data_IF_471952114820
#
_entry.id   IF_471952114820
#
_cell.length_a   1.000
_cell.length_b   1.000
_cell.length_c   1.000
_cell.angle_alpha   90.00
_cell.angle_beta   90.00
_cell.angle_gamma   90.00
#
_symmetry.space_group_name_H-M   'P 1'
#
loop_
_entity.id
_entity.type
_entity.pdbx_description
1 polymer ?
#
# COMPACT_ATOMS: atom_id res chain seq x y z
N UNK A 1 10.73 21.05 33.21
CA UNK A 1 11.08 19.45 33.07
C UNK A 1 10.74 19.16 31.39
N UNK A 2 9.92 19.34 31.34
CA UNK A 2 9.08 19.10 29.35
C UNK A 2 10.11 20.06 28.62
N UNK A 3 10.61 21.43 29.14
CA UNK A 3 11.20 22.59 28.08
C UNK A 3 12.46 21.82 27.95
N UNK A 4 13.29 21.23 29.30
CA UNK A 4 14.45 20.88 29.25
C UNK A 4 15.09 19.46 28.09
N UNK A 5 14.45 18.80 28.65
CA UNK A 5 13.79 17.41 27.72
C UNK A 5 13.58 17.48 26.05
N UNK A 6 12.82 18.69 25.72
CA UNK A 6 12.65 18.90 24.44
C UNK A 6 13.82 19.72 24.21
N UNK A 7 14.23 20.79 24.53
CA UNK A 7 15.99 20.84 24.36
C UNK A 7 16.99 19.76 23.80
N UNK A 8 17.11 18.68 25.07
CA UNK A 8 17.91 17.93 24.92
C UNK A 8 17.61 17.40 23.65
N UNK A 9 16.37 16.57 23.48
CA UNK A 9 15.89 16.29 22.03
C UNK A 9 16.13 16.98 20.90
N UNK A 10 15.92 18.01 20.73
CA UNK A 10 16.40 19.06 19.39
C UNK A 10 17.77 18.86 19.18
N UNK A 11 18.53 19.05 20.36
CA UNK A 11 20.16 18.97 19.79
C UNK A 11 20.54 17.90 20.02
N UNK A 12 20.38 16.49 20.30
CA UNK A 12 20.25 15.72 20.17
C UNK A 12 19.91 15.63 18.37
N UNK A 13 18.83 15.45 18.22
CA UNK A 13 18.34 15.69 16.12
C UNK A 13 18.84 16.40 15.48
N UNK A 14 20.18 17.53 16.06
CA UNK A 14 20.69 18.13 15.11
C UNK A 14 22.00 17.56 14.94
N UNK A 15 22.20 17.11 15.93
CA UNK A 15 23.77 16.46 16.03
C UNK A 15 23.92 15.07 15.30
N UNK A 16 22.60 14.17 15.20
CA UNK A 16 22.15 12.96 13.97
C UNK A 16 22.28 13.68 13.03
N UNK A 17 21.76 15.16 12.58
CA UNK A 17 21.27 15.66 11.31
C UNK A 17 22.63 15.77 10.94
N UNK A 18 23.54 16.39 11.53
CA UNK A 18 24.78 16.64 11.26
C UNK A 18 25.44 15.27 10.20
N UNK A 19 25.22 14.19 10.76
CA UNK A 19 25.89 12.78 10.47
C UNK A 19 25.76 12.96 8.79
N UNK A 20 26.94 12.44 8.04
CA UNK A 20 26.36 12.09 6.47
C UNK A 20 25.81 11.34 5.33
N UNK A 21 25.45 9.98 6.76
CA UNK A 21 24.22 9.02 6.91
C UNK A 21 23.00 9.70 7.00
N UNK A 22 22.41 10.71 8.06
CA UNK A 22 21.21 11.25 8.75
C UNK A 22 21.00 12.17 7.33
N UNK A 23 21.82 12.98 6.71
CA UNK A 23 21.50 13.65 5.48
C UNK A 23 21.38 12.78 4.09
N UNK A 24 21.62 11.78 3.84
CA UNK A 24 21.57 10.60 2.85
C UNK A 24 20.31 10.24 3.18
N UNK A 25 20.19 10.03 4.13
CA UNK A 25 18.55 9.46 4.41
C UNK A 25 17.53 10.55 4.34
N UNK A 26 17.41 11.66 4.56
CA UNK A 26 16.11 12.68 4.90
C UNK A 26 16.25 13.39 3.06
N UNK A 27 17.65 13.24 2.43
CA UNK A 27 17.77 13.16 0.85
C UNK A 27 16.51 12.42 0.31
N UNK A 28 16.64 10.99 0.62
CA UNK A 28 15.88 9.82 0.21
C UNK A 28 14.91 10.19 0.55
N UNK A 29 14.24 10.22 1.66
CA UNK A 29 13.16 10.72 2.22
C UNK A 29 12.32 11.83 1.44
N UNK A 30 13.08 13.32 1.58
CA UNK A 30 12.37 14.38 0.42
C UNK A 30 12.20 13.64 -1.11
N UNK A 31 12.98 13.19 -1.46
CA UNK A 31 13.18 12.19 -2.80
C UNK A 31 11.84 11.73 -2.42
N UNK A 32 11.29 10.90 -2.06
CA UNK A 32 9.76 10.15 -2.14
C UNK A 32 8.90 10.95 -1.86
N UNK A 33 8.77 12.02 -1.27
CA UNK A 33 7.55 13.03 -0.88
C UNK A 33 7.61 13.76 -1.74
N UNK A 34 9.15 14.44 -2.30
CA UNK A 34 8.22 16.04 -3.31
C UNK A 34 8.29 15.61 -4.79
N UNK A 35 7.46 15.86 -5.35
CA UNK A 35 7.09 16.42 -7.09
C UNK A 35 7.97 17.28 -7.82
N UNK A 36 8.83 17.00 -8.23
CA UNK A 36 9.70 17.74 -9.37
C UNK A 36 9.54 19.02 -9.57
N UNK A 37 8.12 20.07 -9.40
CA UNK A 37 7.91 21.28 -9.34
C UNK A 37 7.64 21.87 -8.54
N UNK A 38 8.38 23.23 -8.48
CA UNK A 38 8.54 23.42 -6.82
C UNK A 38 7.61 24.34 -6.39
N UNK A 39 7.54 24.50 -4.71
CA UNK A 39 6.95 25.35 -4.16
C UNK A 39 7.44 25.39 -3.03
N UNK A 40 7.56 26.55 -2.63
CA UNK A 40 8.13 26.93 -1.18
C UNK A 40 7.94 26.24 0.40
N UNK A 41 8.61 25.85 1.07
CA UNK A 41 8.83 25.05 2.21
C UNK A 41 7.80 24.91 2.93
N UNK A 42 6.55 26.34 3.27
CA UNK A 42 5.78 26.03 4.13
C UNK A 42 4.42 25.69 3.23
N UNK A 43 3.93 25.72 2.01
CA UNK A 43 3.12 25.25 1.28
C UNK A 43 3.16 23.96 0.97
N UNK A 44 4.40 23.14 1.27
CA UNK A 44 5.39 21.66 0.91
C UNK A 44 4.36 21.34 2.09
N UNK A 45 4.50 21.43 3.47
CA UNK A 45 4.45 20.41 4.36
C UNK A 45 2.37 20.60 4.70
N UNK A 46 2.08 21.32 4.09
CA UNK A 46 0.37 21.69 3.83
C UNK A 46 -0.11 20.86 3.05
N UNK A 47 0.76 20.42 1.84
CA UNK A 47 0.26 19.57 0.66
C UNK A 47 0.74 18.16 1.03
N UNK A 48 1.51 17.84 2.08
CA UNK A 48 1.85 16.67 2.43
C UNK A 48 0.52 16.00 3.44
N UNK A 49 0.44 16.88 4.33
CA UNK A 49 -0.77 16.70 5.40
C UNK A 49 -1.72 16.39 4.67
N UNK A 50 -2.27 17.07 3.41
CA UNK A 50 -3.25 16.79 2.89
C UNK A 50 -3.83 15.67 2.36
N UNK A 51 -2.54 15.22 1.48
CA UNK A 51 -2.38 13.69 1.13
C UNK A 51 -2.60 12.54 2.44
N UNK A 52 -1.84 13.24 3.21
CA UNK A 52 -2.39 11.89 4.35
C UNK A 52 -3.32 11.95 4.70
N UNK A 53 -4.09 13.17 4.96
CA UNK A 53 -5.64 13.05 5.60
C UNK A 53 -6.33 12.59 4.84
N UNK A 54 -6.39 12.82 2.83
CA UNK A 54 -7.15 12.01 2.25
C UNK A 54 -7.02 10.68 2.03
N UNK A 55 -5.73 9.69 2.77
CA UNK A 55 -5.21 8.43 2.98
C UNK A 55 -6.04 8.14 3.69
N UNK A 56 -6.17 8.78 5.05
CA UNK A 56 -6.69 8.01 6.10
C UNK A 56 -8.44 8.40 6.25
N UNK A 57 -8.76 9.44 5.34
CA UNK A 57 -10.26 9.73 5.11
C UNK A 57 -10.89 8.21 4.75
N UNK A 58 -10.88 7.03 3.70
CA UNK A 58 -11.77 6.12 3.63
C UNK A 58 -11.97 5.37 5.06
N UNK A 59 -10.58 5.21 5.57
CA UNK A 59 -10.55 4.52 7.47
C UNK A 59 -11.82 4.75 8.34
N UNK A 60 -11.10 6.14 8.45
CA UNK A 60 -12.12 7.08 9.02
C UNK A 60 -13.80 6.71 9.08
N UNK A 61 -14.24 6.75 7.88
CA UNK A 61 -15.51 7.17 7.50
C UNK A 61 -16.01 5.68 7.32
N UNK A 62 -15.58 4.44 7.35
CA UNK A 62 -15.90 2.93 7.70
C UNK A 62 -15.90 2.67 9.18
N UNK A 63 -15.01 3.36 9.71
CA UNK A 63 -14.71 3.46 11.32
C UNK A 63 -16.46 4.27 11.95
N UNK A 64 -16.67 5.13 11.60
CA UNK A 64 -17.81 6.18 11.59
C UNK A 64 -19.11 5.41 11.57
N UNK A 65 -19.05 4.55 10.05
CA UNK A 65 -20.12 4.08 9.91
C UNK A 65 -20.36 3.50 10.75
N UNK A 66 -19.39 2.08 11.49
CA UNK A 66 -19.60 1.22 11.98
C UNK A 66 -20.29 1.42 13.34
N UNK A 67 -20.26 2.41 13.75
CA UNK A 67 -21.35 3.28 15.20
C UNK A 67 -22.85 2.92 14.96
N UNK A 68 -23.20 2.70 13.68
CA UNK A 68 -24.29 2.45 13.98
C UNK A 68 -25.09 0.83 13.91
N UNK A 69 -23.46 0.09 13.99
CA UNK A 69 -23.74 -1.67 13.89
C UNK A 69 -23.34 -2.00 15.40
N UNK A 70 -22.51 -1.33 15.78
CA UNK A 70 -21.91 -1.76 16.87
C UNK A 70 -22.50 -1.01 17.83
N UNK A 71 -23.05 0.72 18.15
CA UNK A 71 -23.27 1.42 19.19
C UNK A 71 -24.34 1.06 19.71
N UNK A 72 -23.76 1.28 21.55
CA UNK A 72 -24.66 0.78 22.48
C UNK A 72 -26.04 0.96 22.30
N UNK A 73 -26.57 1.99 21.74
CA UNK A 73 -27.77 2.68 21.76
C UNK A 73 -28.35 1.75 20.07
N UNK A 74 -27.98 1.58 19.45
CA UNK A 74 -28.06 0.76 18.41
C UNK A 74 -29.10 -0.86 18.65
N UNK A 75 -27.54 -1.52 19.42
CA UNK A 75 -27.68 -2.55 20.34
C UNK A 75 -28.88 -2.99 21.50
N UNK A 76 -29.41 -1.78 21.69
CA UNK A 76 -30.43 -1.93 22.39
C UNK A 76 -31.56 -1.33 21.91
N UNK A 77 -31.79 -0.69 20.73
CA UNK A 77 -32.89 -0.48 20.05
C UNK A 77 -33.44 -1.47 19.04
N UNK A 78 -32.16 -2.60 18.67
CA UNK A 78 -32.26 -4.05 17.92
C UNK A 78 -32.75 -5.04 19.41
N UNK A 79 -32.49 -4.77 20.04
CA UNK A 79 -32.87 -5.71 21.12
C UNK A 79 -34.12 -5.62 21.58
N UNK A 80 -34.92 -4.63 21.73
CA UNK A 80 -35.94 -3.71 21.94
C UNK A 80 -36.99 -4.14 20.88
N UNK A 81 -36.62 -3.65 19.54
CA UNK A 81 -37.64 -4.26 18.46
C UNK A 81 -37.83 -6.01 17.94
N UNK A 82 -36.88 -6.30 18.50
CA UNK A 82 -37.04 -7.96 18.38
C UNK A 82 -37.62 -8.78 19.27
N UNK A 83 -38.45 -8.03 20.27
CA UNK A 83 -38.70 -8.52 21.26
C UNK A 83 -40.76 -9.08 21.16
N UNK A 84 -40.20 -9.85 19.86
CA UNK A 84 -41.91 -10.72 19.61
C UNK A 84 -42.27 -10.89 21.32
N UNK A 85 -43.99 -10.33 21.61
CA UNK A 85 -44.57 -10.54 22.62
C UNK A 85 -44.77 -12.39 22.53
N UNK A 86 -45.26 -12.96 21.52
CA UNK A 86 -45.48 -14.41 21.59
C UNK A 86 -44.45 -15.87 21.66
N UNK A 87 -43.21 -15.26 21.05
CA UNK A 87 -42.35 -16.41 21.65
C UNK A 87 -41.33 -16.48 23.25
N UNK A 88 -41.57 -15.42 23.96
CA UNK A 88 -40.77 -15.67 25.14
C UNK A 88 -41.31 -16.13 26.25
N UNK A 89 -42.28 -17.07 26.42
CA UNK A 89 -42.48 -17.95 27.44
C UNK A 89 -41.48 -18.96 27.28
N UNK A 90 -41.16 -19.63 26.20
CA UNK A 90 -40.48 -21.11 25.67
C UNK A 90 -39.03 -20.57 25.43
N UNK A 91 -38.51 -19.23 25.49
CA UNK A 91 -37.07 -19.00 25.13
C UNK A 91 -36.17 -18.07 26.47
N UNK A 92 -36.44 -18.19 27.71
CA UNK A 92 -35.77 -17.94 28.88
C UNK A 92 -34.61 -18.42 28.58
N UNK A 93 -33.72 -17.99 28.18
CA UNK A 93 -32.47 -18.06 28.24
C UNK A 93 -31.62 -18.06 26.92
N UNK A 94 -32.19 -17.32 25.50
CA UNK A 94 -31.63 -16.76 24.52
C UNK A 94 -31.81 -15.55 24.90
N UNK A 95 -30.40 -15.43 25.89
CA UNK A 95 -29.54 -13.55 25.43
C UNK A 95 -29.68 -13.29 24.07
N UNK A 96 -29.83 -12.76 22.78
CA UNK A 96 -29.21 -12.64 21.97
C UNK A 96 -27.51 -12.56 22.19
N UNK A 97 -26.79 -13.60 22.39
CA UNK A 97 -24.98 -13.53 22.11
C UNK A 97 -24.49 -13.07 20.83
N UNK A 98 -24.82 -11.39 20.89
CA UNK A 98 -23.91 -10.95 20.07
C UNK A 98 -22.53 -11.32 20.46
N UNK A 99 -21.83 -12.42 19.21
CA UNK A 99 -20.59 -12.62 19.46
C UNK A 99 -19.66 -11.58 18.99
N UNK A 100 -18.95 -10.75 19.47
CA UNK A 100 -18.19 -9.65 19.22
C UNK A 100 -17.19 -10.10 18.04
N UNK A 101 -16.61 -11.28 17.97
CA UNK A 101 -15.77 -12.05 17.04
C UNK A 101 -16.28 -12.04 15.95
N UNK A 102 -16.90 -13.23 15.47
CA UNK A 102 -17.68 -13.81 14.37
C UNK A 102 -18.93 -12.41 13.91
N UNK A 103 -19.36 -11.33 14.55
CA UNK A 103 -19.61 -9.74 13.88
C UNK A 103 -18.98 -9.05 13.05
N UNK A 104 -17.15 -9.28 13.90
CA UNK A 104 -16.56 -8.42 13.51
C UNK A 104 -15.60 -8.58 12.10
N UNK A 105 -15.50 -10.01 12.24
CA UNK A 105 -14.70 -10.55 10.87
C UNK A 105 -14.56 -10.02 9.57
N UNK A 106 -16.07 -9.53 9.17
CA UNK A 106 -16.72 -9.10 8.19
C UNK A 106 -15.80 -7.44 7.69
N UNK A 107 -15.80 -7.19 8.86
CA UNK A 107 -15.68 -5.58 9.08
C UNK A 107 -13.55 -5.59 8.95
N UNK A 108 -13.01 -6.91 10.00
CA UNK A 108 -11.64 -6.71 9.84
C UNK A 108 -10.95 -7.12 8.37
N UNK A 109 -12.29 -7.83 7.69
CA UNK A 109 -11.17 -8.27 6.21
C UNK A 109 -11.18 -7.16 5.86
N UNK A 110 -12.29 -6.59 5.85
CA UNK A 110 -12.54 -4.87 4.76
C UNK A 110 -10.84 -3.79 5.29
N UNK A 111 -10.68 -3.85 6.32
CA UNK A 111 -9.85 -2.88 7.16
C UNK A 111 -8.32 -3.52 7.05
N UNK A 112 -8.37 -4.84 6.69
CA UNK A 112 -7.23 -5.37 6.05
C UNK A 112 -7.28 -5.42 4.95
N UNK A 113 -8.11 -5.68 3.72
CA UNK A 113 -8.03 -5.23 2.68
C UNK A 113 -7.71 -4.04 2.25
N UNK A 114 -8.91 -2.83 2.75
CA UNK A 114 -8.35 -1.19 2.46
C UNK A 114 -6.90 -0.86 2.88
N UNK A 115 -6.41 -0.86 4.34
CA UNK A 115 -4.90 -0.97 4.52
C UNK A 115 -3.88 -1.71 3.25
N UNK A 116 -3.99 -3.16 2.82
CA UNK A 116 -3.31 -3.96 1.83
C UNK A 116 -3.39 -2.70 0.75
N UNK A 117 -4.44 -2.67 0.06
CA UNK A 117 -4.69 -1.86 -1.53
C UNK A 117 -4.42 -0.41 -1.45
N UNK A 118 -4.76 0.45 -0.01
CA UNK A 118 -4.09 1.74 -0.34
C UNK A 118 -2.46 1.71 -0.23
N UNK A 119 -2.18 1.43 1.02
CA UNK A 119 -0.31 1.08 0.51
C UNK A 119 0.67 0.75 -0.41
N UNK A 120 -0.31 -0.57 -1.22
CA UNK A 120 0.30 -1.12 -2.67
C UNK A 120 -0.02 0.21 -3.61
N UNK A 121 -1.02 0.49 -3.45
CA UNK A 121 -1.53 1.77 -4.29
C UNK A 121 -0.73 2.99 -4.35
N UNK A 122 -0.04 3.13 -3.24
CA UNK A 122 1.01 4.80 -3.26
C UNK A 122 2.16 4.28 -3.47
N UNK A 123 2.60 2.46 -2.78
CA UNK A 123 3.78 2.44 -3.17
C UNK A 123 3.82 1.86 -5.02
N UNK A 124 3.04 1.85 -5.68
CA UNK A 124 2.20 1.92 -7.27
C UNK A 124 2.46 3.15 -7.72
N UNK A 125 1.99 4.22 -7.01
CA UNK A 125 1.88 5.46 -7.31
C UNK A 125 3.00 6.00 -7.98
N UNK A 126 4.25 6.02 -6.11
CA UNK A 126 5.59 6.58 -6.15
C UNK A 126 6.88 5.40 -6.60
N UNK A 127 6.06 4.32 -7.61
CA UNK A 127 6.77 3.34 -8.41
C UNK A 127 8.76 3.61 -8.86
N UNK A 128 8.21 5.18 -9.48
CA UNK A 128 9.86 5.75 -9.94
C UNK A 128 10.70 6.44 -9.19
N UNK A 129 10.04 6.53 -7.80
CA UNK A 129 10.97 7.23 -7.03
C UNK A 129 11.43 6.40 -5.74
N UNK A 130 10.55 4.91 -5.43
CA UNK A 130 10.80 4.44 -4.54
C UNK A 130 12.39 3.84 -4.70
N UNK A 131 12.89 3.42 -6.10
CA UNK A 131 14.03 2.84 -6.31
C UNK A 131 15.02 4.22 -6.68
N UNK A 132 16.69 5.06 -6.39
CA UNK A 132 17.01 5.78 -6.97
C UNK A 132 17.32 5.55 -8.73
N UNK A 133 16.88 6.70 -9.51
CA UNK A 133 17.38 6.37 -10.59
C UNK A 133 18.95 6.88 -11.25
N UNK A 134 18.71 6.40 -12.04
CA UNK A 134 20.66 6.78 -12.96
C UNK A 134 21.08 8.18 -12.52
N UNK A 135 20.16 8.97 -12.38
CA UNK A 135 20.89 10.65 -12.58
C UNK A 135 21.00 10.88 -11.42
N UNK A 136 20.10 10.34 -10.30
CA UNK A 136 20.68 10.27 -9.08
C UNK A 136 21.87 9.77 -8.59
N UNK A 137 22.33 8.53 -9.20
CA UNK A 137 23.74 8.19 -8.86
C UNK A 137 24.50 8.89 -9.84
N UNK A 138 24.38 9.60 -10.80
CA UNK A 138 25.44 10.46 -11.65
C UNK A 138 25.85 11.46 -10.66
N UNK A 139 24.77 12.08 -9.95
CA UNK A 139 25.11 13.28 -9.26
C UNK A 139 25.76 12.35 -7.76
N UNK A 140 25.65 11.64 -7.22
CA UNK A 140 26.16 10.87 -6.09
C UNK A 140 27.37 10.25 -6.13
N UNK A 141 27.56 9.92 -7.42
CA UNK A 141 28.72 8.98 -7.91
C UNK A 141 30.18 9.86 -7.69
N UNK A 142 30.11 11.33 -7.81
CA UNK A 142 31.70 11.86 -7.83
C UNK A 142 31.15 12.87 -6.80
N UNK A 143 30.67 12.12 -5.57
CA UNK A 143 30.67 12.65 -3.80
C UNK A 143 32.03 11.15 -3.12
N UNK A 144 32.60 11.42 -2.48
CA UNK A 144 33.14 9.83 -1.67
C UNK A 144 32.25 8.98 -0.82
N UNK A 145 31.40 8.72 -1.13
CA UNK A 145 30.56 7.98 -0.09
C UNK A 145 30.04 6.82 -0.68
N UNK A 146 30.29 6.02 0.58
CA UNK A 146 30.23 4.43 0.46
C UNK A 146 28.95 4.05 0.08
N UNK A 147 29.06 3.28 -1.74
CA UNK A 147 27.68 2.53 -1.97
C UNK A 147 27.17 1.90 -1.23
N UNK A 148 27.43 1.12 0.05
CA UNK A 148 26.86 0.60 1.37
C UNK A 148 25.83 1.93 1.97
N UNK A 149 26.31 2.52 2.49
CA UNK A 149 25.70 3.76 2.78
C UNK A 149 24.53 4.53 2.19
N UNK A 150 24.32 4.74 0.63
CA UNK A 150 23.42 5.19 -0.24
C UNK A 150 22.50 3.86 -0.09
N UNK A 151 22.99 2.83 0.14
CA UNK A 151 21.90 1.56 0.23
C UNK A 151 21.06 1.89 1.35
N UNK A 152 21.21 1.67 2.40
CA UNK A 152 21.03 1.62 3.50
C UNK A 152 20.00 3.12 3.66
N UNK A 153 21.02 3.91 3.40
CA UNK A 153 19.70 5.23 3.34
C UNK A 153 18.98 5.25 2.87
N UNK A 154 18.70 4.40 1.53
CA UNK A 154 17.56 4.61 0.68
C UNK A 154 16.25 2.89 1.36
N UNK A 155 17.26 2.24 1.93
CA UNK A 155 16.08 0.74 2.33
C UNK A 155 15.67 1.85 3.53
N UNK A 156 16.24 2.55 4.62
CA UNK A 156 15.94 2.75 5.79
C UNK A 156 14.55 3.81 5.53
N UNK A 157 15.02 4.52 4.35
CA UNK A 157 13.94 5.73 3.51
C UNK A 157 12.50 4.62 3.46
N UNK A 158 12.56 3.76 2.98
CA UNK A 158 11.38 3.12 2.15
C UNK A 158 10.83 2.43 3.47
N UNK A 159 11.62 1.91 4.51
CA UNK A 159 11.04 1.11 5.71
C UNK A 159 10.31 2.24 6.19
N UNK A 160 10.90 3.53 6.60
CA UNK A 160 10.54 4.73 7.23
C UNK A 160 8.97 5.08 6.17
N UNK A 161 8.95 5.30 5.10
CA UNK A 161 7.82 5.32 4.52
C UNK A 161 6.95 4.13 4.50
N UNK A 162 7.32 3.13 4.55
CA UNK A 162 5.79 1.80 4.85
C UNK A 162 5.61 1.95 6.06
N UNK A 163 6.11 2.15 7.27
CA UNK A 163 5.60 2.35 8.20
C UNK A 163 4.80 3.57 8.76
N UNK A 164 5.11 4.83 8.06
CA UNK A 164 4.27 5.86 8.07
C UNK A 164 2.93 6.14 7.33
N UNK A 165 3.25 5.28 6.35
CA UNK A 165 1.74 4.58 5.37
C UNK A 165 0.79 3.89 6.18
N UNK A 166 1.83 2.75 6.66
CA UNK A 166 0.95 2.05 7.60
C UNK A 166 0.52 2.52 8.90
N UNK A 167 0.72 3.53 9.12
CA UNK A 167 0.49 4.16 10.64
C UNK A 167 -0.78 5.39 9.92
N UNK A 168 -0.16 6.09 9.24
CA UNK A 168 -1.18 7.10 8.84
C UNK A 168 -2.96 6.37 8.32
N UNK A 169 -2.50 5.37 7.30
CA UNK A 169 -3.88 4.77 6.92
C UNK A 169 -4.85 4.26 7.62
N UNK A 170 -4.06 3.24 8.92
CA UNK A 170 -4.36 3.02 9.83
C UNK A 170 -5.00 3.76 11.65
N UNK A 171 -4.51 4.99 11.51
CA UNK A 171 -4.56 5.92 12.97
C UNK A 171 -6.27 5.70 13.19
N UNK A 172 -6.81 6.02 12.64
CA UNK A 172 -8.62 6.03 12.84
C UNK A 172 -9.11 5.20 12.99
N UNK A 173 -8.60 4.15 12.39
CA UNK A 173 -9.49 2.87 12.44
C UNK A 173 -9.13 1.82 13.24
N UNK A 174 -7.62 1.74 13.13
CA UNK A 174 -7.08 0.73 14.71
C UNK A 174 -7.81 1.34 15.97
N UNK A 175 -7.99 2.52 16.08
CA UNK A 175 -8.61 2.88 17.51
C UNK A 175 -10.72 2.54 17.38
N UNK A 176 -10.68 3.58 16.38
CA UNK A 176 -12.24 3.44 16.81
C UNK A 176 -13.15 2.02 16.24
N UNK A 177 -12.59 0.97 15.41
CA UNK A 177 -13.17 0.03 15.09
C UNK A 177 -12.97 -0.71 16.32
N UNK A 178 -11.98 -1.60 16.97
CA UNK A 178 -12.19 -2.38 18.70
C UNK A 178 -12.60 -2.03 19.74
N UNK A 179 -12.82 -0.12 19.75
CA UNK A 179 -13.42 0.41 20.56
C UNK A 179 -14.53 0.53 20.66
N UNK A 180 -15.27 0.44 19.38
CA UNK A 180 -16.91 0.15 19.23
C UNK A 180 -17.24 -1.62 18.99
N UNK A 181 -16.90 -2.35 18.96
CA UNK A 181 -16.50 -3.48 18.89
C UNK A 181 -16.84 -4.02 20.01
N UNK A 182 -15.69 -3.54 21.00
CA UNK A 182 -15.98 -3.99 22.04
C UNK A 182 -16.71 -3.30 23.54
N UNK A 183 -17.16 -1.89 22.84
CA UNK A 183 -17.90 -1.14 23.77
C UNK A 183 -18.95 -1.89 24.82
N UNK A 184 -19.30 -3.09 24.64
CA UNK A 184 -20.45 -3.85 25.61
C UNK A 184 -19.73 -5.13 26.66
N UNK A 185 -18.42 -5.16 26.58
CA UNK A 185 -17.39 -6.10 27.58
C UNK A 185 -16.47 -5.32 28.36
N UNK A 186 -16.70 -5.50 29.79
CA UNK A 186 -16.00 -4.65 30.70
C UNK A 186 -14.82 -5.28 30.92
N UNK A 187 -14.36 -6.01 30.22
CA UNK A 187 -12.95 -6.90 30.65
C UNK A 187 -11.99 -5.85 29.89
N UNK A 188 -10.93 -5.69 30.16
CA UNK A 188 -9.79 -5.20 29.68
C UNK A 188 -8.96 -5.80 29.31
N UNK A 189 -8.47 -7.04 29.37
CA UNK A 189 -7.48 -7.72 28.54
C UNK A 189 -7.98 -8.56 27.42
N UNK A 190 -9.63 -8.42 27.21
CA UNK A 190 -10.29 -8.51 26.03
C UNK A 190 -9.87 -7.52 25.44
N UNK A 191 -10.13 -5.96 25.43
CA UNK A 191 -9.75 -5.05 24.38
C UNK A 191 -8.59 -5.22 24.34
N UNK A 192 -7.57 -5.27 25.17
CA UNK A 192 -6.66 -5.09 25.04
C UNK A 192 -5.94 -6.10 23.73
N UNK A 193 -6.06 -7.37 23.62
CA UNK A 193 -6.14 -8.18 22.69
C UNK A 193 -6.80 -7.66 21.47
N UNK A 194 -7.77 -7.40 21.72
CA UNK A 194 -8.33 -7.51 20.19
C UNK A 194 -7.89 -5.93 19.36
N UNK A 195 -7.47 -5.06 20.30
CA UNK A 195 -6.76 -3.56 20.15
C UNK A 195 -5.32 -4.25 19.08
N UNK A 196 -4.32 -5.00 20.13
CA UNK A 196 -3.15 -5.56 19.43
C UNK A 196 -3.36 -6.48 18.61
N UNK A 197 -4.47 -7.58 18.34
CA UNK A 197 -4.24 -8.27 17.01
C UNK A 197 -4.59 -7.45 15.84
N UNK A 198 -5.82 -6.61 16.19
CA UNK A 198 -6.25 -6.20 14.64
C UNK A 198 -5.35 -4.75 14.38
N UNK A 199 -4.56 -4.13 15.24
CA UNK A 199 -2.87 -2.95 14.89
C UNK A 199 -2.15 -4.09 13.87
N UNK A 200 -1.79 -5.19 15.15
CA UNK A 200 -0.64 -6.16 13.90
C UNK A 200 -0.76 -6.26 12.96
N UNK A 201 -2.47 -7.43 12.30
CA UNK A 201 -2.75 -7.99 11.88
C UNK A 201 -2.81 -6.51 10.18
N UNK A 202 -3.59 -5.56 10.77
CA UNK A 202 -3.52 -4.23 9.53
C UNK A 202 -1.93 -3.46 9.23
N UNK A 203 -1.19 -3.32 10.07
CA UNK A 203 -0.08 -3.25 9.84
C UNK A 203 0.91 -3.70 8.97
N UNK A 204 0.86 -5.68 8.95
CA UNK A 204 1.33 -6.13 8.49
C UNK A 204 0.97 -6.48 6.99
N UNK A 205 -0.19 -6.60 6.94
CA UNK A 205 -0.94 -6.13 5.55
C UNK A 205 -1.11 -4.97 5.03
N UNK A 206 -0.72 -4.00 5.31
CA UNK A 206 0.01 -2.72 4.85
C UNK A 206 1.56 -2.82 4.24
N UNK A 207 2.37 -3.63 5.38
CA UNK A 207 3.75 -3.56 4.84
C UNK A 207 3.83 -5.18 3.84
N UNK A 208 2.56 -6.00 4.05
CA UNK A 208 3.14 -7.15 2.81
C UNK A 208 2.79 -6.70 1.55
N UNK A 209 1.61 -5.52 1.41
CA UNK A 209 0.88 -5.03 0.06
C UNK A 209 2.28 -4.19 -0.55
N UNK A 210 3.05 -2.71 0.35
CA UNK A 210 4.11 -2.32 -0.02
C UNK A 210 5.32 -3.10 -0.57
N UNK A 211 5.80 -3.88 0.08
CA UNK A 211 6.86 -4.66 0.01
C UNK A 211 6.62 -5.42 -1.43
N UNK A 212 5.39 -6.33 -1.76
CA UNK A 212 5.17 -6.90 -2.71
C UNK A 212 4.98 -5.74 -4.09
N UNK A 213 4.51 -4.92 -4.26
CA UNK A 213 5.01 -3.94 -5.31
C UNK A 213 6.46 -3.65 -5.23
N UNK A 214 7.34 -3.50 -4.33
CA UNK A 214 8.84 -2.79 -4.14
C UNK A 214 9.28 -3.92 -4.99
N UNK A 215 8.66 -5.66 -4.26
CA UNK A 215 9.32 -6.56 -5.35
C UNK A 215 9.42 -7.18 -6.27
N UNK A 216 8.10 -6.78 -6.97
CA UNK A 216 7.81 -6.58 -8.18
C UNK A 216 8.87 -5.64 -9.08
N UNK A 217 8.79 -4.59 -8.40
CA UNK A 217 9.52 -3.08 -8.92
C UNK A 217 11.16 -3.56 -8.82
N UNK A 218 11.42 -4.01 -7.87
CA UNK A 218 13.04 -4.23 -7.89
C UNK A 218 13.58 -5.92 -8.61
N UNK A 219 12.83 -6.82 -8.83
CA UNK A 219 12.62 -8.04 -9.75
C UNK A 219 12.51 -7.37 -10.73
N UNK A 220 11.76 -6.57 -11.50
CA UNK A 220 12.04 -5.95 -12.47
C UNK A 220 13.32 -5.04 -13.44
N UNK A 221 13.70 -4.20 -12.26
CA UNK A 221 15.29 -3.41 -12.36
C UNK A 221 16.21 -4.45 -12.39
N UNK A 222 16.10 -5.68 -11.40
CA UNK A 222 17.04 -6.57 -11.09
C UNK A 222 17.39 -7.06 -12.67
N UNK A 223 16.21 -8.13 -13.17
CA UNK A 223 16.34 -8.67 -14.38
C UNK A 223 15.91 -8.24 -15.29
N UNK A 224 15.99 -7.06 -15.89
CA UNK A 224 15.70 -6.52 -17.41
C UNK A 224 16.72 -5.32 -17.25
N UNK A 225 17.14 -5.00 -19.14
CA UNK A 225 18.21 -3.68 -19.42
C UNK A 225 16.92 -3.30 -19.44
N UNK A 226 17.45 -1.55 -18.94
CA UNK A 226 16.64 -0.18 -19.22
C UNK A 226 15.53 0.32 -20.17
N UNK A 227 15.92 -0.49 -22.01
CA UNK A 227 14.53 -0.47 -22.96
C UNK A 227 13.64 -1.51 -22.71
N UNK A 228 13.72 -2.32 -21.82
CA UNK A 228 12.74 -3.69 -21.74
C UNK A 228 12.08 -3.32 -20.34
N UNK A 229 13.07 -3.04 -19.13
CA UNK A 229 12.34 -2.16 -17.77
C UNK A 229 11.27 -1.28 -18.38
N UNK A 230 11.27 -0.51 -19.15
CA UNK A 230 10.12 0.70 -19.64
C UNK A 230 9.00 0.05 -20.05
N UNK A 231 9.34 -0.89 -21.07
CA UNK A 231 7.86 -1.51 -21.74
C UNK A 231 7.02 -2.49 -20.56
N UNK A 232 7.88 -3.37 -20.04
CA UNK A 232 7.72 -4.22 -18.78
C UNK A 232 7.30 -3.61 -17.38
N UNK A 233 7.64 -2.07 -17.18
CA UNK A 233 7.26 -1.39 -16.20
C UNK A 233 5.42 -1.31 -16.40
N UNK A 234 5.20 -0.72 -18.00
CA UNK A 234 3.85 0.06 -17.71
C UNK A 234 2.76 -1.30 -17.83
N UNK A 235 3.26 -2.70 -18.16
CA UNK A 235 2.21 -3.50 -18.48
C UNK A 235 2.39 -4.38 -16.87
N UNK A 236 3.28 -4.11 -15.54
CA UNK A 236 3.41 -4.80 -14.53
C UNK A 236 2.68 -3.69 -13.80
N UNK A 237 2.53 -2.39 -14.07
CA UNK A 237 2.07 -1.43 -12.92
C UNK A 237 0.35 -1.39 -13.64
N UNK A 238 -0.31 -1.63 -14.69
CA UNK A 238 -1.65 -2.20 -14.82
C UNK A 238 -1.51 -3.67 -14.38
N UNK A 239 -0.94 -4.94 -14.31
CA UNK A 239 -1.28 -5.80 -13.68
C UNK A 239 -1.41 -5.91 -12.41
N UNK A 240 -0.67 -5.18 -11.78
CA UNK A 240 -0.97 -4.84 -10.34
C UNK A 240 -1.66 -4.13 -10.05
N UNK A 241 -2.13 -3.03 -10.43
CA UNK A 241 -3.56 -2.46 -10.21
C UNK A 241 -4.76 -2.69 -10.90
N UNK A 242 -5.06 -3.79 -12.02
CA UNK A 242 -5.94 -5.01 -11.67
C UNK A 242 -6.00 -5.35 -10.58
N UNK A 243 -4.81 -6.25 -10.08
CA UNK A 243 -4.59 -7.08 -8.93
C UNK A 243 -5.67 -6.18 -7.46
N UNK A 244 -4.81 -4.72 -7.64
CA UNK A 244 -5.42 -3.95 -6.48
C UNK A 244 -6.93 -3.85 -6.71
N UNK A 245 -7.35 -3.59 -7.58
CA UNK A 245 -8.50 -3.49 -7.99
C UNK A 245 -9.49 -4.85 -7.32
N UNK A 246 -8.86 -6.25 -8.16
CA UNK A 246 -10.20 -7.19 -7.41
C UNK A 246 -9.80 -7.28 -5.88
N UNK A 247 -8.46 -7.48 -5.59
CA UNK A 247 -8.75 -7.85 -4.10
C UNK A 247 -9.79 -6.46 -3.07
N UNK A 248 -10.16 -5.60 -4.07
CA UNK A 248 -10.96 -4.47 -3.25
C UNK A 248 -12.28 -5.40 -3.17
N UNK A 249 -12.21 -5.64 -4.92
CA UNK A 249 -13.74 -6.77 -4.80
C UNK A 249 -14.48 -7.78 -3.86
N UNK A 250 -13.59 -8.15 -3.71
CA UNK A 250 -13.39 -9.23 -2.44
C UNK A 250 -14.18 -9.10 -1.23
N UNK A 251 -13.30 -8.01 -0.63
CA UNK A 251 -14.24 -7.19 0.46
C UNK A 251 -15.91 -7.27 0.67
N UNK A 252 -16.49 -7.20 -0.63
CA UNK A 252 -17.84 -7.04 -0.79
C UNK A 252 -18.55 -8.31 -0.86
N UNK A 253 -18.11 -9.42 -1.20
CA UNK A 253 -18.06 -10.71 -1.74
C UNK A 253 -17.97 -11.93 -1.08
N UNK A 254 -16.44 -11.78 -0.33
CA UNK A 254 -15.65 -13.28 0.52
C UNK A 254 -16.24 -13.12 1.54
N UNK A 255 -16.94 -12.42 2.67
CA UNK A 255 -16.97 -12.32 3.81
C UNK A 255 -18.22 -13.89 4.41
N UNK A 256 -18.69 -13.49 3.11
CA UNK A 256 -20.01 -14.54 3.12
C UNK A 256 -19.92 -16.20 3.05
N UNK A 257 -18.53 -16.13 2.29
CA UNK A 257 -18.10 -17.77 1.71
C UNK A 257 -16.58 -18.00 3.32
N UNK A 258 -15.95 -17.04 3.93
CA UNK A 258 -15.42 -17.29 5.12
C UNK A 258 -16.48 -17.58 6.21
N UNK A 259 -17.34 -17.39 6.30
CA UNK A 259 -18.53 -17.88 7.28
C UNK A 259 -19.09 -19.22 6.72
N UNK A 260 -18.96 -19.47 5.59
CA UNK A 260 -19.41 -20.65 5.40
C UNK A 260 -18.55 -21.88 5.16
N UNK A 261 -17.50 -22.35 6.14
CA UNK A 261 -16.30 -22.75 5.92
C UNK A 261 -16.32 -24.30 5.90
N UNK A 262 -15.91 -24.77 4.21
CA UNK A 262 -16.07 -25.89 3.77
C UNK A 262 -15.01 -26.49 4.36
N UNK A 263 -14.67 -27.77 5.30
CA UNK A 263 -13.59 -28.58 5.67
C UNK A 263 -12.63 -28.79 4.30
N UNK A 264 -12.00 -29.07 4.08
CA UNK A 264 -10.66 -29.94 3.12
C UNK A 264 -9.51 -29.63 2.18
N UNK A 265 -9.68 -28.09 2.10
CA UNK A 265 -9.02 -27.89 0.91
C UNK A 265 -7.72 -27.04 1.10
N UNK A 266 -6.63 -27.30 0.66
CA UNK A 266 -5.49 -26.05 0.76
C UNK A 266 -5.57 -24.56 0.68
N UNK A 267 -5.38 -24.24 2.02
CA UNK A 267 -5.69 -23.20 2.16
C UNK A 267 -4.82 -22.07 1.91
N UNK A 268 -3.65 -21.95 1.02
CA UNK A 268 -3.04 -21.47 0.20
C UNK A 268 -2.61 -20.36 -0.76
N UNK A 269 -3.48 -21.42 -1.55
CA UNK A 269 -3.87 -21.27 -3.02
C UNK A 269 -5.23 -20.70 -3.09
N UNK A 270 -6.47 -20.89 -2.77
CA UNK A 270 -7.74 -20.28 -2.99
C UNK A 270 -8.57 -19.29 -2.24
N UNK A 271 -7.78 -18.50 -1.32
CA UNK A 271 -7.55 -17.46 -0.66
C UNK A 271 -6.91 -16.61 -0.88
N UNK A 272 -7.63 -15.16 -1.29
CA UNK A 272 -6.58 -13.92 -1.20
C UNK A 272 -5.47 -13.96 -0.91
N UNK A 273 -4.77 -12.54 -0.65
CA UNK A 273 -3.61 -12.49 0.53
C UNK A 273 -4.30 -11.70 1.65
N UNK A 274 -5.18 -10.91 1.51
CA UNK A 274 -5.77 -10.02 2.78
C UNK A 274 -5.96 -11.20 3.84
N UNK A 275 -6.78 -12.37 2.99
CA UNK A 275 -7.69 -13.41 4.14
C UNK A 275 -6.51 -14.10 4.99
N UNK A 276 -5.37 -14.13 4.72
CA UNK A 276 -4.12 -14.72 5.32
C UNK A 276 -4.07 -13.73 6.67
N UNK A 277 -3.88 -12.28 6.97
CA UNK A 277 -4.17 -11.83 7.76
C UNK A 277 -5.30 -11.62 8.81
N UNK A 278 -6.39 -12.11 7.77
CA UNK A 278 -7.13 -11.99 8.54
C UNK A 278 -7.72 -13.22 9.45
N UNK A 279 -6.65 -14.37 8.90
CA UNK A 279 -6.97 -15.88 9.94
C UNK A 279 -5.64 -15.35 10.44
N UNK A 280 -4.58 -14.66 10.16
CA UNK A 280 -3.58 -14.34 11.48
C UNK A 280 -4.17 -13.73 12.83
N UNK A 281 -5.25 -12.55 12.23
CA UNK A 281 -5.75 -11.79 13.57
C UNK A 281 -6.50 -12.76 14.56
N UNK A 282 -7.31 -13.19 13.71
CA UNK A 282 -8.09 -14.75 14.77
C UNK A 282 -7.45 -15.59 15.50
N UNK A 283 -6.05 -15.89 14.85
CA UNK A 283 -5.39 -17.13 15.56
C UNK A 283 -4.39 -16.59 16.50
N UNK A 284 -4.14 -15.50 16.83
CA UNK A 284 -3.54 -14.61 17.61
C UNK A 284 -4.45 -14.24 18.89
N UNK A 285 -5.91 -14.17 18.48
CA UNK A 285 -6.97 -13.88 19.56
C UNK A 285 -7.38 -15.45 20.12
N UNK A 286 -6.47 -16.60 19.59
CA UNK A 286 -6.70 -17.86 20.32
C UNK A 286 -7.80 -18.37 19.68
N UNK A 287 -8.20 -18.44 18.32
CA UNK A 287 -9.00 -18.98 17.72
C UNK A 287 -8.52 -20.42 16.77
N UNK A 288 -8.51 -21.69 17.95
CA UNK A 288 -7.32 -22.67 17.21
C UNK A 288 -8.19 -23.22 16.12
N UNK A 289 -9.11 -22.80 15.20
CA UNK A 289 -9.21 -23.94 13.93
C UNK A 289 -8.08 -23.87 13.25
N UNK A 290 -7.67 -24.93 12.60
CA UNK A 290 -6.61 -25.42 11.29
C UNK A 290 -6.32 -24.38 10.50
N UNK A 291 -7.26 -23.85 9.80
CA UNK A 291 -7.68 -23.29 8.90
C UNK A 291 -7.16 -21.78 9.30
N UNK A 292 -7.08 -21.20 10.53
CA UNK A 292 -6.83 -20.40 10.85
C UNK A 292 -5.51 -20.12 11.14
N UNK A 293 -4.89 -21.18 11.91
CA UNK A 293 -3.43 -21.41 11.74
C UNK A 293 -2.48 -21.44 10.99
N UNK A 294 -3.31 -21.99 9.67
CA UNK A 294 -2.18 -22.18 8.42
C UNK A 294 -2.49 -20.94 7.47
N UNK A 295 -3.36 -20.35 7.10
CA UNK A 295 -3.61 -18.54 6.87
C UNK A 295 -2.68 -17.65 7.33
N UNK A 296 -2.60 -17.98 9.09
CA UNK A 296 -1.63 -16.78 9.44
C UNK A 296 -0.20 -17.32 9.81
N UNK A 297 -0.03 -18.63 9.16
CA UNK A 297 1.68 -19.32 8.84
C UNK A 297 1.54 -18.81 7.34
N UNK A 298 0.80 -18.78 6.17
CA UNK A 298 1.02 -17.78 5.17
C UNK A 298 1.07 -16.39 5.08
N UNK A 299 0.83 -16.27 6.09
CA UNK A 299 0.96 -14.24 6.55
C UNK A 299 2.08 -13.98 6.85
N UNK A 300 2.15 -14.43 7.69
CA UNK A 300 4.54 -14.77 8.53
C UNK A 300 4.96 -14.90 7.17
N UNK A 301 5.19 -16.61 6.90
CA UNK A 301 5.69 -16.72 5.31
C UNK A 301 5.59 -15.57 4.15
N UNK A 302 4.51 -15.27 4.05
CA UNK A 302 4.57 -14.78 2.32
C UNK A 302 5.41 -13.05 3.03
N UNK A 303 4.95 -12.46 4.20
CA UNK A 303 5.46 -11.28 4.44
C UNK A 303 7.16 -11.38 4.50
N UNK A 304 7.37 -12.10 5.12
CA UNK A 304 9.17 -12.54 5.03
C UNK A 304 9.57 -13.08 3.84
N UNK A 305 9.03 -13.47 2.67
CA UNK A 305 9.43 -13.95 1.05
C UNK A 305 9.02 -12.51 1.13
N UNK A 306 8.26 -11.96 0.60
CA UNK A 306 8.06 -10.05 -0.05
C UNK A 306 8.92 -9.71 0.59
N UNK A 307 9.76 -9.68 2.06
CA UNK A 307 10.85 -9.14 2.17
C UNK A 307 12.07 -9.06 1.47
N UNK A 308 12.07 -10.50 2.03
CA UNK A 308 13.32 -11.28 1.66
C UNK A 308 13.92 -11.06 -0.25
N UNK A 309 12.78 -10.94 -1.13
CA UNK A 309 12.68 -11.05 -2.28
C UNK A 309 13.36 -9.29 -2.77
N UNK A 310 12.60 -8.55 -2.31
CA UNK A 310 12.60 -7.07 -2.65
C UNK A 310 13.98 -6.78 -1.90
N UNK A 311 14.68 -7.46 -1.05
CA UNK A 311 15.98 -6.90 -0.53
C UNK A 311 16.68 -7.87 -1.24
N UNK A 312 17.11 -9.00 -1.66
CA UNK A 312 17.86 -9.67 -2.15
C UNK A 312 17.66 -8.83 -3.81
N UNK A 313 16.68 -8.74 -4.68
CA UNK A 313 16.55 -8.31 -6.12
C UNK A 313 16.97 -6.89 -5.64
N UNK A 314 16.53 -5.51 -4.94
CA UNK A 314 17.17 -4.40 -4.28
C UNK A 314 18.67 -4.50 -4.74
N UNK A 315 19.21 -5.26 -3.52
CA UNK A 315 20.34 -5.71 -3.86
C UNK A 315 21.44 -6.01 -4.84
N UNK A 316 20.63 -7.04 -6.01
CA UNK A 316 21.50 -7.63 -7.23
C UNK A 316 20.98 -6.02 -8.29
N UNK A 317 19.76 -5.11 -8.24
CA UNK A 317 19.41 -4.42 -8.75
C UNK A 317 20.94 -3.26 -8.81
N UNK A 318 20.75 -2.91 -7.24
CA UNK A 318 22.40 -2.11 -6.98
C UNK A 318 23.44 -2.45 -7.17
N UNK A 319 24.16 -3.40 -6.85
CA UNK A 319 25.08 -4.27 -7.74
C UNK A 319 25.04 -3.77 -9.11
N UNK A 320 23.93 -4.65 -9.86
CA UNK A 320 24.19 -4.47 -11.65
C UNK A 320 24.20 -2.83 -11.92
N UNK A 321 23.62 -2.04 -11.19
CA UNK A 321 23.36 -1.01 -11.63
C UNK A 321 25.01 0.02 -11.17
N UNK A 322 25.51 -0.20 -10.34
CA UNK A 322 26.70 0.48 -9.78
C UNK A 322 27.71 0.44 -10.84
N UNK A 323 27.99 -1.45 -10.82
CA UNK A 323 28.98 -2.19 -11.81
C UNK A 323 28.78 -1.91 -13.13
N UNK A 324 27.54 -2.19 -13.66
CA UNK A 324 27.44 -2.06 -15.08
C UNK A 324 27.32 -0.69 -16.12
N UNK A 325 26.40 0.36 -14.99
CA UNK A 325 25.86 1.81 -15.80
C UNK A 325 27.12 2.91 -15.67
N UNK A 326 28.14 2.74 -14.75
CA UNK A 326 29.28 3.68 -14.83
C UNK A 326 30.02 3.59 -15.85
N UNK A 327 30.20 2.03 -16.77
CA UNK A 327 30.25 2.58 -18.21
C UNK A 327 29.55 2.28 -19.17
N UNK A 328 28.13 2.88 -19.42
CA UNK A 328 27.28 3.21 -20.59
C UNK A 328 26.61 4.92 -20.08
N UNK A 329 27.22 5.19 -19.22
CA UNK A 329 26.78 7.00 -19.20
C UNK A 329 27.14 7.30 -20.39
N UNK A 330 28.32 7.39 -21.22
CA UNK A 330 28.84 7.70 -22.45
C UNK A 330 27.99 7.90 -23.80
N UNK A 331 27.23 6.66 -23.77
CA UNK A 331 26.72 6.74 -24.91
C UNK A 331 24.98 6.23 -24.62
N UNK A 332 24.34 7.54 -24.81
CA UNK A 332 22.96 6.77 -25.16
C UNK A 332 22.09 7.96 -26.13
N UNK A 333 22.26 8.06 -27.36
CA UNK A 333 20.83 9.29 -27.93
C UNK A 333 19.55 8.90 -27.07
N UNK A 334 18.84 10.24 -27.65
CA UNK A 334 17.64 10.35 -26.93
C UNK A 334 16.67 9.97 -28.07
N UNK A 335 16.26 8.67 -28.07
CA UNK A 335 14.51 8.39 -28.27
C UNK A 335 14.75 7.77 -29.54
N UNK A 336 14.01 6.67 -29.86
CA UNK A 336 12.97 5.74 -29.43
C UNK A 336 12.04 5.10 -30.45
N UNK A 337 12.95 4.10 -30.70
CA UNK A 337 11.78 3.45 -32.13
C UNK A 337 10.43 3.20 -32.22
N UNK A 338 9.48 2.90 -30.75
CA UNK A 338 8.26 2.24 -30.88
C UNK A 338 7.48 3.44 -31.52
N UNK A 339 7.71 4.98 -31.18
CA UNK A 339 7.15 5.93 -31.33
C UNK A 339 6.64 5.76 -32.72
N UNK A 340 7.91 5.19 -33.69
CA UNK A 340 7.59 5.31 -35.01
C UNK A 340 6.56 4.18 -35.97
N UNK A 341 6.20 3.49 -35.11
CA UNK A 341 5.02 2.55 -36.27
C UNK A 341 3.57 3.02 -36.11
N UNK A 342 3.28 3.12 -34.60
CA UNK A 342 1.98 3.99 -33.95
C UNK A 342 1.96 5.25 -34.95
N UNK A 343 2.73 6.40 -34.98
CA UNK A 343 2.94 7.09 -35.48
C UNK A 343 2.55 7.10 -37.42
N UNK A 344 3.70 5.98 -38.17
CA UNK A 344 3.28 5.89 -38.84
C UNK A 344 1.74 5.52 -40.07
N UNK A 345 1.23 4.18 -39.34
CA UNK A 345 -0.65 3.88 -38.96
C UNK A 345 -0.86 5.53 -39.07
N UNK A 346 -1.24 6.03 -38.18
CA UNK A 346 -2.14 7.37 -37.86
C UNK A 346 -1.41 8.44 -39.15
N UNK A 347 -0.82 8.30 -39.59
CA UNK A 347 0.08 9.31 -40.86
C UNK A 347 -1.09 8.73 -41.79
N UNK A 348 -1.02 7.63 -42.36
CA UNK A 348 -1.61 6.54 -43.64
C UNK A 348 -3.15 7.37 -43.34
N UNK A 349 -3.54 6.74 -42.18
CA UNK A 349 -5.45 6.90 -42.33
C UNK A 349 -5.89 8.06 -41.97
N UNK A 350 -5.32 9.14 -41.54
CA UNK A 350 -6.08 10.37 -40.89
C UNK A 350 -5.86 11.90 -41.02
N UNK A 351 -4.67 12.08 -41.76
CA UNK A 351 -4.51 13.26 -42.04
C UNK A 351 -3.33 13.73 -43.59
N UNK A 352 -4.05 14.74 -44.36
CA UNK A 352 -3.19 15.08 -45.56
C UNK A 352 -2.38 16.69 -45.34
N UNK A 353 -2.90 17.57 -44.12
CA UNK A 353 -2.06 18.19 -43.76
C UNK A 353 -0.79 18.07 -43.31
N UNK A 354 -0.01 18.82 -44.05
CA UNK A 354 2.18 18.94 -42.76
C UNK A 354 1.79 19.05 -41.82
N UNK A 355 0.93 20.87 -41.34
CA UNK A 355 1.27 21.46 -39.94
C UNK A 355 0.10 20.44 -38.81
N UNK A 356 -1.20 19.82 -39.44
CA UNK A 356 -1.65 19.15 -38.65
C UNK A 356 -0.85 17.79 -38.12
N UNK A 357 0.06 17.66 -39.24
CA UNK A 357 0.34 16.29 -38.60
C UNK A 357 1.61 16.88 -37.50
N UNK A 358 2.09 17.82 -37.80
CA UNK A 358 3.56 18.63 -36.83
C UNK A 358 2.15 18.09 -35.11
N UNK A 359 1.36 18.78 -35.18
CA UNK A 359 0.58 19.01 -33.76
C UNK A 359 0.04 18.16 -33.40
N UNK A 360 -0.50 17.38 -33.94
CA UNK A 360 -0.70 16.18 -33.26
C UNK A 360 0.30 14.82 -33.04
N UNK A 361 1.65 15.52 -33.95
CA UNK A 361 2.71 14.39 -33.27
C UNK A 361 3.40 15.25 -32.21
N UNK A 362 3.12 16.63 -31.83
CA UNK A 362 3.70 16.89 -30.97
C UNK A 362 2.64 16.79 -29.72
N UNK A 363 1.34 16.83 -29.69
CA UNK A 363 0.68 16.83 -28.60
C UNK A 363 -0.11 15.41 -28.00
N UNK A 364 0.13 14.36 -29.05
CA UNK A 364 0.56 12.95 -28.50
C UNK A 364 1.51 12.58 -27.85
N UNK A 365 2.95 13.09 -28.72
CA UNK A 365 4.51 12.65 -28.13
C UNK A 365 4.32 13.34 -26.80
N UNK A 366 3.82 14.78 -26.10
CA UNK A 366 3.79 15.42 -25.48
C UNK A 366 2.48 14.72 -24.07
N UNK A 367 1.60 14.60 -24.47
CA UNK A 367 0.86 13.30 -24.10
C UNK A 367 1.40 12.30 -23.42
N UNK A 368 1.94 11.45 -24.26
CA UNK A 368 2.81 9.87 -24.01
C UNK A 368 4.39 10.08 -23.50
N UNK A 369 4.46 11.57 -23.25
CA UNK A 369 6.23 11.56 -22.50
C UNK A 369 5.24 11.63 -21.15
N UNK A 370 4.36 12.17 -20.96
CA UNK A 370 4.54 12.86 -19.36
C UNK A 370 3.60 11.46 -19.14
N UNK A 371 3.99 9.99 -17.86
CA UNK A 371 3.78 9.30 -16.83
C UNK A 371 2.48 9.42 -16.24
N UNK A 372 2.41 10.80 -16.13
CA UNK A 372 0.93 10.79 -15.17
C UNK A 372 0.05 11.14 -15.95
N UNK A 373 -0.27 11.29 -17.10
CA UNK A 373 -1.27 11.08 -18.19
C UNK A 373 -1.74 9.97 -18.71
N UNK A 374 -0.16 9.17 -19.36
CA UNK A 374 -0.47 7.47 -19.15
C UNK A 374 -1.07 6.62 -18.37
N UNK A 375 -0.93 6.98 -16.72
CA UNK A 375 -1.35 6.46 -16.07
C UNK A 375 -3.16 6.20 -15.91
N UNK A 376 -3.43 7.50 -15.92
CA UNK A 376 -4.74 8.12 -15.52
C UNK A 376 -5.11 7.46 -16.87
N UNK A 377 -4.68 7.52 -18.27
CA UNK A 377 -5.49 6.92 -19.23
C UNK A 377 -5.67 5.08 -19.57
N UNK A 378 -4.67 4.78 -18.87
CA UNK A 378 -4.78 3.20 -18.34
C UNK A 378 -5.48 2.70 -17.53
N UNK A 379 -5.47 4.10 -16.08
CA UNK A 379 -6.98 3.95 -15.31
C UNK A 379 -8.12 3.51 -15.89
N UNK A 380 -8.70 4.25 -16.65
CA UNK A 380 -9.66 5.31 -17.17
C UNK A 380 -10.08 3.84 -18.30
N UNK A 381 -9.28 3.69 -18.80
CA UNK A 381 -9.61 2.48 -19.88
C UNK A 381 -9.99 1.15 -19.08
N UNK A 382 -8.82 0.83 -18.32
CA UNK A 382 -8.93 -0.50 -17.22
C UNK A 382 -10.06 -0.58 -16.80
N UNK A 383 -10.69 0.79 -16.14
CA UNK A 383 -12.42 0.48 -15.27
C UNK A 383 -13.57 0.60 -16.32
N UNK A 384 -12.96 0.90 -17.45
CA UNK A 384 -14.15 0.91 -18.66
C UNK A 384 -14.33 -0.51 -19.50
N UNK A 385 -13.08 -0.98 -19.22
CA UNK A 385 -13.09 -2.61 -19.38
C UNK A 385 -13.58 -3.77 -18.30
N UNK A 386 -13.39 -3.32 -16.87
CA UNK A 386 -14.27 -3.67 -15.75
C UNK A 386 -15.50 -3.78 -16.05
N UNK A 387 -16.24 -2.42 -15.88
CA UNK A 387 -17.50 -2.40 -16.03
C UNK A 387 -18.22 -2.68 -17.29
N UNK A 388 -17.79 -3.35 -18.48
CA UNK A 388 -18.47 -3.44 -19.47
C UNK A 388 -18.64 -5.57 -19.32
#
# INVERSE_FOLDING_TARGET
>A
MISALKKSVCSSLEALSEKPFYRLLRHCVDRMFYDGAGSRTGEVDASIGIILAILAAPGAFVSLALFSKYGAFFLWFRAYYVKDPVGSLLRSGATLHFDPYTASLPDEYFFIVLSMVVAAAVALWKWDRLLPDRRDYANLAHLPLRSRDIFFANLTALLLLAALLSADINAVSSLLFPLLACGSREVFSYTALFFATHIVSVVLAAAFGFLGVLSVLAVLMSALPYRAFRKASIYARSAVLIFLVALLTTSFSEPAKIERLERGASAWSRFPPPAWFAGLCQSLRGIREPLFCSLSAAAIFGTICAFLVALSAYALSYRRSFVRSAETMIVLPAGGAIASHAFRLADLLLLRGSLERAGYRFVLKTLFRSEAHSLAWIGFTGIGVILW
#
